data_IF_102066696543
#
_entry.id   IF_102066696543
#
_cell.length_a   1.000
_cell.length_b   1.000
_cell.length_c   1.000
_cell.angle_alpha   90.00
_cell.angle_beta   90.00
_cell.angle_gamma   90.00
#
_symmetry.space_group_name_H-M   'P 1'
#
loop_
_entity.id
_entity.type
_entity.pdbx_description
1 polymer ?
#
# COMPACT_ATOMS: atom_id res chain seq x y z
N UNK A 1 -19.44 -3.87 7.92
CA UNK A 1 -19.37 -3.84 9.26
C UNK A 1 -21.09 -3.42 9.73
N UNK A 2 -21.78 -3.70 10.57
CA UNK A 2 -22.83 -3.69 11.14
C UNK A 2 -23.00 -3.62 12.64
N UNK A 3 -23.58 -2.73 12.84
CA UNK A 3 -23.58 -2.79 14.64
C UNK A 3 -25.06 -4.04 14.83
N UNK A 4 -24.21 -4.61 15.74
CA UNK A 4 -25.53 -5.61 16.12
C UNK A 4 -25.76 -5.42 17.89
N UNK A 5 -25.30 -4.55 18.29
CA UNK A 5 -26.01 -3.92 19.81
C UNK A 5 -24.66 -2.74 20.29
N UNK A 6 -25.19 -2.69 21.61
CA UNK A 6 -24.17 -1.57 22.30
C UNK A 6 -24.11 -1.96 23.44
N UNK A 7 -23.07 -2.07 24.02
CA UNK A 7 -22.15 -3.09 25.17
C UNK A 7 -21.85 -1.50 26.31
N UNK A 8 -21.36 -0.29 26.03
CA UNK A 8 -21.45 0.70 26.77
C UNK A 8 -21.35 2.05 25.69
N UNK A 9 -22.60 2.60 26.00
CA UNK A 9 -22.87 3.79 24.74
C UNK A 9 -21.33 4.71 24.85
N UNK A 10 -20.97 4.91 23.65
CA UNK A 10 -19.75 5.46 23.04
C UNK A 10 -18.52 5.74 23.23
N UNK A 11 -18.44 4.18 23.64
CA UNK A 11 -17.42 3.62 24.51
C UNK A 11 -17.23 1.34 23.76
N UNK A 12 -17.95 0.68 23.59
CA UNK A 12 -18.13 -0.36 23.10
C UNK A 12 -19.51 -1.20 22.70
N UNK A 13 -19.11 -1.86 21.01
CA UNK A 13 -20.33 -2.01 20.11
C UNK A 13 -19.75 -3.27 19.98
N UNK A 14 -20.93 -4.58 19.56
CA UNK A 14 -20.93 -5.37 19.38
C UNK A 14 -21.38 -5.14 17.94
N UNK A 15 -20.22 -5.53 17.03
CA UNK A 15 -20.48 -5.23 16.08
C UNK A 15 -20.05 -6.93 14.74
N UNK A 16 -21.25 -6.94 13.51
CA UNK A 16 -20.66 -7.68 12.62
C UNK A 16 -19.61 -7.29 11.90
N UNK A 17 -18.60 -7.99 11.11
CA UNK A 17 -17.32 -7.66 10.49
C UNK A 17 -17.17 -8.64 10.14
N UNK A 18 -17.19 -8.33 8.36
CA UNK A 18 -16.34 -9.94 7.30
C UNK A 18 -14.92 -9.93 7.92
N UNK A 19 -14.76 -11.20 7.68
CA UNK A 19 -13.01 -11.51 7.50
C UNK A 19 -12.38 -10.44 6.13
N UNK A 20 -12.68 -10.52 4.85
CA UNK A 20 -12.36 -9.58 4.53
C UNK A 20 -11.89 -8.17 4.63
N UNK A 21 -13.15 -7.54 5.65
CA UNK A 21 -13.16 -6.16 6.40
C UNK A 21 -12.25 -6.13 7.31
N UNK A 22 -11.98 -7.11 8.07
CA UNK A 22 -10.75 -7.19 9.14
C UNK A 22 -9.56 -7.62 8.88
N UNK A 23 -9.32 -7.92 7.56
CA UNK A 23 -7.53 -8.52 6.36
C UNK A 23 -7.28 -7.21 5.79
N UNK A 24 -8.56 -6.34 5.49
CA UNK A 24 -8.16 -4.81 4.83
C UNK A 24 -7.60 -4.04 5.96
N UNK A 25 -8.35 -3.71 7.26
CA UNK A 25 -8.18 -3.05 8.25
C UNK A 25 -6.94 -3.57 8.78
N UNK A 26 -5.76 -4.73 9.01
CA UNK A 26 -4.98 -5.02 9.58
C UNK A 26 -3.73 -5.32 8.36
N UNK A 27 -4.23 -5.15 7.04
CA UNK A 27 -3.31 -5.13 5.67
C UNK A 27 -2.57 -6.55 5.61
N UNK A 28 -3.63 -7.44 6.24
CA UNK A 28 -3.21 -8.57 5.65
C UNK A 28 -4.15 -9.34 4.64
N UNK A 29 -4.27 -8.73 3.47
CA UNK A 29 -4.92 -8.99 2.44
C UNK A 29 -4.33 -10.33 1.70
N UNK A 30 -5.47 -11.20 1.27
CA UNK A 30 -4.83 -12.37 0.38
C UNK A 30 -4.70 -13.45 1.32
N UNK A 31 -5.18 -13.79 2.50
CA UNK A 31 -5.79 -14.69 3.19
C UNK A 31 -4.58 -15.01 4.75
N UNK A 32 -4.10 -13.64 4.50
CA UNK A 32 -2.31 -14.00 5.31
C UNK A 32 -3.33 -13.43 7.66
N UNK A 33 -4.24 -13.51 7.46
CA UNK A 33 -4.76 -13.78 9.05
C UNK A 33 -5.17 -15.05 8.92
N UNK A 34 -4.81 -15.45 10.36
CA UNK A 34 -4.99 -16.51 10.59
C UNK A 34 -6.67 -16.36 11.27
N UNK A 35 -7.23 -17.62 10.96
CA UNK A 35 -9.14 -17.96 11.12
C UNK A 35 -8.83 -17.19 12.65
N UNK A 36 -10.00 -16.17 13.17
CA UNK A 36 -9.89 -15.64 14.14
C UNK A 36 -11.12 -16.69 14.82
N UNK A 37 -10.89 -17.40 16.06
CA UNK A 37 -11.30 -18.26 17.03
C UNK A 37 -12.51 -16.97 18.02
N UNK A 38 -13.66 -17.77 18.56
CA UNK A 38 -14.00 -17.20 19.43
C UNK A 38 -13.67 -16.66 20.75
N UNK A 39 -13.06 -15.81 21.04
CA UNK A 39 -12.38 -15.14 22.32
C UNK A 39 -11.31 -14.74 22.09
N UNK A 40 -10.86 -14.64 20.56
CA UNK A 40 -9.45 -13.71 20.28
C UNK A 40 -10.06 -12.32 20.56
N UNK A 41 -8.86 -11.90 20.77
CA UNK A 41 -8.94 -10.27 20.70
C UNK A 41 -7.80 -9.82 19.48
N UNK A 42 -8.48 -8.76 19.37
CA UNK A 42 -7.61 -8.25 17.92
C UNK A 42 -7.47 -6.88 18.23
N UNK A 43 -6.40 -6.27 18.22
CA UNK A 43 -5.61 -5.40 18.43
C UNK A 43 -5.87 -3.98 17.16
N UNK A 44 -7.64 -3.40 17.37
CA UNK A 44 -7.86 -2.79 16.17
C UNK A 44 -6.74 -1.46 15.98
N UNK A 45 -5.50 -0.92 16.83
CA UNK A 45 -4.67 0.26 16.67
C UNK A 45 -3.72 -0.28 16.01
N UNK A 46 -3.82 -1.19 15.37
CA UNK A 46 -2.29 -1.28 14.53
C UNK A 46 -2.75 -0.96 13.03
N UNK A 47 -4.14 -1.00 13.04
CA UNK A 47 -4.20 -0.59 11.49
C UNK A 47 -4.42 0.77 11.14
N UNK A 48 -3.31 1.72 12.00
CA UNK A 48 -3.34 2.80 11.34
C UNK A 48 -2.04 3.54 10.97
N UNK A 49 -0.62 2.32 11.46
CA UNK A 49 0.41 2.48 10.93
C UNK A 49 0.80 2.65 9.08
N UNK A 50 -0.63 2.35 8.63
CA UNK A 50 -0.28 2.12 6.91
C UNK A 50 -0.16 3.43 6.55
N UNK A 51 -0.91 4.60 6.48
CA UNK A 51 -0.63 6.19 6.23
C UNK A 51 1.07 6.18 5.76
N UNK A 52 1.55 5.91 7.03
CA UNK A 52 2.77 6.69 6.85
C UNK A 52 4.02 5.62 6.04
N UNK A 53 3.87 4.28 6.08
CA UNK A 53 4.29 2.88 5.71
C UNK A 53 3.87 3.60 3.81
N UNK A 54 2.60 3.82 3.61
CA UNK A 54 2.60 3.26 2.29
C UNK A 54 2.68 4.99 1.92
N UNK A 55 2.76 5.93 2.30
CA UNK A 55 3.52 7.33 1.91
C UNK A 55 4.87 7.27 1.97
N UNK A 56 5.77 6.55 2.48
CA UNK A 56 6.89 6.23 2.54
C UNK A 56 7.39 5.52 1.18
N UNK A 57 6.20 4.31 0.91
CA UNK A 57 6.59 3.66 -0.53
C UNK A 57 6.76 4.53 -1.74
N UNK A 58 5.03 4.89 -1.95
CA UNK A 58 4.99 5.82 -3.03
C UNK A 58 5.94 6.90 -2.72
N UNK A 59 6.91 7.56 -1.89
CA UNK A 59 7.92 8.35 -2.11
C UNK A 59 9.12 7.74 -2.57
N UNK A 60 9.30 6.86 -2.16
CA UNK A 60 10.80 5.53 -3.28
C UNK A 60 10.43 5.58 -4.31
N UNK A 61 9.11 5.55 -5.15
CA UNK A 61 8.63 4.86 -6.28
C UNK A 61 8.99 6.53 -7.08
N UNK A 62 8.22 7.39 -6.48
CA UNK A 62 8.47 8.65 -7.42
C UNK A 62 10.17 8.92 -7.04
N UNK A 63 10.41 8.89 -6.65
CA UNK A 63 12.17 9.28 -6.54
C UNK A 63 12.96 8.55 -7.46
N UNK A 64 12.24 7.16 -7.73
CA UNK A 64 13.02 6.33 -8.75
C UNK A 64 12.55 6.48 -9.84
N UNK A 65 11.50 6.97 -9.73
CA UNK A 65 10.98 7.71 -11.90
C UNK A 65 11.69 8.88 -11.71
N UNK A 66 11.72 9.69 -10.75
CA UNK A 66 12.34 10.93 -11.22
C UNK A 66 14.05 10.55 -11.57
N UNK A 67 14.70 9.93 -10.78
CA UNK A 67 16.08 9.64 -11.27
C UNK A 67 16.10 8.77 -12.33
N UNK A 68 15.29 7.93 -12.55
CA UNK A 68 14.90 6.34 -14.27
C UNK A 68 14.75 7.99 -15.39
N UNK A 69 14.17 8.86 -15.56
CA UNK A 69 14.07 10.02 -16.23
C UNK A 69 14.87 10.76 -16.46
N UNK A 70 15.69 10.72 -15.40
CA UNK A 70 17.19 11.61 -16.20
C UNK A 70 18.51 10.64 -16.53
N UNK A 71 17.96 9.08 -16.28
CA UNK A 71 19.28 8.22 -17.31
C UNK A 71 18.67 8.51 -18.40
N UNK A 72 17.45 7.81 -18.55
CA UNK A 72 16.37 7.81 -19.96
C UNK A 72 16.97 8.67 -21.45
N UNK A 73 16.46 10.38 -20.74
CA UNK A 73 16.64 11.36 -21.71
C UNK A 73 18.23 10.71 -22.40
N UNK A 74 19.07 11.18 -21.76
CA UNK A 74 20.61 10.75 -22.20
C UNK A 74 21.06 9.66 -23.02
N UNK A 75 20.32 8.43 -22.52
CA UNK A 75 20.62 7.25 -23.01
C UNK A 75 19.65 7.05 -24.30
N UNK A 76 18.92 7.35 -24.18
CA UNK A 76 17.80 7.73 -25.58
C UNK A 76 18.60 8.70 -27.22
N UNK A 77 19.20 9.92 -26.59
CA UNK A 77 20.17 10.98 -26.96
C UNK A 77 21.26 10.14 -27.81
N UNK A 78 21.82 9.29 -26.87
CA UNK A 78 23.24 8.51 -27.16
C UNK A 78 22.64 7.38 -28.04
N UNK A 79 21.61 6.54 -27.90
CA UNK A 79 21.16 5.65 -28.73
C UNK A 79 20.91 6.09 -30.49
N UNK A 80 20.25 7.46 -30.13
CA UNK A 80 19.72 7.82 -31.74
C UNK A 80 21.31 8.42 -32.61
N UNK A 81 22.02 9.39 -31.50
CA UNK A 81 23.42 10.31 -31.94
C UNK A 81 24.20 8.78 -32.32
N UNK A 82 24.58 7.35 -32.37
CA UNK A 82 25.11 6.24 -31.97
C UNK A 82 24.16 5.54 -33.76
N UNK A 83 22.87 5.70 -33.49
CA UNK A 83 21.97 5.36 -34.65
C UNK A 83 22.41 5.78 -35.62
N UNK A 84 22.25 6.98 -35.59
CA UNK A 84 22.38 8.22 -37.15
C UNK A 84 23.95 8.55 -37.43
N UNK A 85 24.60 7.47 -37.15
CA UNK A 85 26.32 7.05 -37.47
C UNK A 85 26.19 7.89 -38.60
N UNK A 86 26.96 8.61 -38.81
CA UNK A 86 27.93 9.53 -39.51
C UNK A 86 27.06 10.05 -40.72
N UNK A 87 25.96 10.46 -40.61
CA UNK A 87 25.91 12.09 -41.61
C UNK A 87 26.27 13.48 -41.15
N UNK A 88 27.47 13.15 -41.21
CA UNK A 88 28.45 14.81 -40.97
C UNK A 88 28.11 14.97 -42.77
N UNK A 89 27.63 15.91 -43.50
CA UNK A 89 27.89 16.44 -44.89
C UNK A 89 28.24 17.68 -44.27
#
# INVERSE_FOLDING_TARGET
MKIMGIIEPGRKYLAEVSQDEMEKFMNKYFRNMPRLEVGDTVDLGKGYDFLEQTREVCWSVKELIEKGSRYIGPLTEGIVMMADGGKKK
#
